data_IF_496524785420
#
_entry.id   IF_496524785420
#
_cell.length_a   1.000
_cell.length_b   1.000
_cell.length_c   1.000
_cell.angle_alpha   90.00
_cell.angle_beta   90.00
_cell.angle_gamma   90.00
#
_symmetry.space_group_name_H-M   'P 1'
#
loop_
_entity.id
_entity.type
_entity.pdbx_description
1 polymer ?
#
# COMPACT_ATOMS: atom_id res chain seq x y z
N UNK A 1 -3.35 -8.26 -42.59
CA UNK A 1 -2.57 -7.22 -41.76
C UNK A 1 -3.14 -7.69 -40.29
N UNK A 2 -2.16 -7.93 -39.64
CA UNK A 2 -1.97 -8.70 -38.28
C UNK A 2 -2.02 -7.09 -37.56
N UNK A 3 -3.73 -7.44 -36.56
CA UNK A 3 -3.72 -6.57 -35.51
C UNK A 3 -2.66 -6.38 -34.70
N UNK A 4 -1.97 -5.29 -34.23
CA UNK A 4 -1.04 -5.01 -33.41
C UNK A 4 -1.67 -5.24 -32.37
N UNK A 5 -1.41 -5.56 -31.33
CA UNK A 5 -1.80 -5.72 -30.04
C UNK A 5 -1.02 -4.67 -29.35
N UNK A 6 -1.55 -3.39 -29.00
CA UNK A 6 -1.70 -2.48 -28.68
C UNK A 6 -1.16 -2.87 -26.72
N UNK A 7 -0.35 -2.82 -26.37
CA UNK A 7 -0.02 -3.40 -24.92
C UNK A 7 -0.18 -2.30 -23.84
N UNK A 8 -1.65 -2.31 -23.66
CA UNK A 8 -1.82 -1.34 -22.64
C UNK A 8 -0.98 -1.13 -21.84
N UNK A 9 -0.37 0.18 -21.51
CA UNK A 9 0.31 0.17 -19.91
C UNK A 9 -0.54 0.02 -19.27
N UNK A 10 0.13 -0.54 -17.88
CA UNK A 10 -0.73 -1.00 -16.74
C UNK A 10 -0.96 0.36 -16.35
N UNK A 11 -2.44 0.28 -16.45
CA UNK A 11 -3.07 1.68 -16.18
C UNK A 11 -2.10 2.60 -13.80
N UNK A 12 -2.42 3.44 -14.17
CA UNK A 12 -1.10 3.59 -12.67
C UNK A 12 -2.68 3.36 -11.69
N UNK A 13 -2.07 2.75 -10.51
CA UNK A 13 -2.88 2.54 -9.12
C UNK A 13 -3.10 4.26 -8.72
N UNK A 14 -4.58 3.91 -8.61
CA UNK A 14 -5.30 5.03 -7.96
C UNK A 14 -6.76 4.56 -6.89
N UNK A 15 -6.65 4.51 -5.89
CA UNK A 15 -7.55 4.83 -4.78
C UNK A 15 -8.65 5.72 -4.90
N UNK A 16 -9.57 6.29 -5.24
CA UNK A 16 -9.92 7.25 -5.33
C UNK A 16 -10.99 7.40 -4.26
N UNK A 17 -11.75 5.97 -4.74
CA UNK A 17 -12.95 5.48 -3.03
C UNK A 17 -12.45 5.60 -2.01
N UNK A 18 -10.95 4.94 -1.35
CA UNK A 18 -10.52 5.54 -0.10
C UNK A 18 -10.03 6.37 0.12
N UNK A 19 -9.79 7.59 -0.63
CA UNK A 19 -9.45 9.09 -0.56
C UNK A 19 -10.78 9.51 -0.47
N UNK A 20 -11.80 9.70 -0.98
CA UNK A 20 -13.19 9.90 -0.31
C UNK A 20 -13.55 9.50 0.62
N UNK A 21 -13.44 7.90 0.99
CA UNK A 21 -13.65 7.87 2.73
C UNK A 21 -12.92 8.24 3.66
N UNK A 22 -12.07 8.30 3.40
CA UNK A 22 -10.88 9.24 3.92
C UNK A 22 -11.41 10.47 4.60
N UNK A 23 -11.67 11.18 3.34
CA UNK A 23 -12.42 12.79 3.52
C UNK A 23 -13.60 13.15 4.11
N UNK A 24 -14.16 11.47 3.88
CA UNK A 24 -15.55 12.01 4.75
C UNK A 24 -15.34 11.76 5.95
N UNK A 25 -14.65 10.73 6.58
CA UNK A 25 -14.55 10.48 7.90
C UNK A 25 -13.55 11.95 9.15
N UNK A 26 -12.68 12.68 7.96
CA UNK A 26 -12.65 13.77 8.68
C UNK A 26 -13.55 14.78 8.74
N UNK A 27 -14.51 14.87 8.21
CA UNK A 27 -15.15 15.65 7.64
C UNK A 27 -16.29 15.37 8.92
N UNK A 28 -16.74 13.91 9.11
CA UNK A 28 -17.68 13.73 10.12
C UNK A 28 -17.00 11.87 10.54
N UNK A 29 -16.70 11.95 11.99
CA UNK A 29 -15.79 10.56 12.13
C UNK A 29 -17.12 9.70 12.92
N UNK A 30 -18.18 9.42 12.10
CA UNK A 30 -19.34 8.85 12.77
C UNK A 30 -18.72 7.56 12.36
N UNK A 31 -19.78 6.42 13.09
CA UNK A 31 -19.07 4.82 12.72
C UNK A 31 -19.24 4.60 11.42
N UNK A 32 -20.14 5.03 10.96
CA UNK A 32 -20.74 4.81 9.52
C UNK A 32 -19.28 5.07 8.39
N UNK A 33 -19.34 6.39 8.69
CA UNK A 33 -18.19 6.57 7.93
C UNK A 33 -16.72 5.77 8.18
N UNK A 34 -16.44 5.87 9.16
CA UNK A 34 -15.41 4.94 9.69
C UNK A 34 -15.12 3.36 8.93
N UNK A 35 -16.22 2.55 9.16
CA UNK A 35 -16.70 1.42 8.41
C UNK A 35 -16.93 1.55 7.54
N UNK A 36 -17.23 2.39 6.34
CA UNK A 36 -16.85 2.68 5.03
C UNK A 36 -15.26 2.68 4.71
N UNK A 37 -14.16 3.52 5.56
CA UNK A 37 -13.53 3.76 5.22
C UNK A 37 -12.48 2.53 5.42
N UNK A 38 -12.35 1.47 6.43
CA UNK A 38 -11.84 0.68 6.89
C UNK A 38 -11.87 -0.58 5.45
N UNK A 39 -13.13 -0.47 4.84
CA UNK A 39 -13.93 -1.45 4.04
C UNK A 39 -12.80 -1.32 3.10
N UNK A 40 -12.61 0.14 2.25
CA UNK A 40 -11.66 0.46 1.03
C UNK A 40 -10.52 0.21 1.62
N UNK A 41 -9.79 0.41 2.94
CA UNK A 41 -8.35 0.34 3.28
C UNK A 41 -8.39 -1.12 2.65
N UNK A 42 -9.31 -2.08 3.32
CA UNK A 42 -8.86 -3.81 2.94
C UNK A 42 -8.77 -4.11 2.03
N UNK A 43 -9.82 -3.27 0.84
CA UNK A 43 -10.31 -3.53 -0.54
C UNK A 43 -8.55 -2.76 -1.39
N UNK A 44 -7.77 -1.68 -1.23
CA UNK A 44 -7.58 -1.15 -1.53
C UNK A 44 -6.49 -1.57 -2.39
N UNK A 45 -5.83 -1.21 -2.84
CA UNK A 45 -4.47 -1.60 -3.93
C UNK A 45 -3.06 -0.46 -3.80
N UNK A 46 -2.50 -0.77 -2.70
CA UNK A 46 -1.50 0.67 -2.48
C UNK A 46 0.00 0.28 -2.77
N UNK A 47 0.39 1.36 -3.05
CA UNK A 47 1.53 1.27 -3.35
C UNK A 47 2.34 1.66 -2.19
N UNK A 48 3.67 1.01 -1.75
CA UNK A 48 4.73 0.58 -0.97
C UNK A 48 5.94 1.01 -1.65
N UNK A 49 6.41 1.64 -1.35
CA UNK A 49 8.14 2.41 -1.89
C UNK A 49 8.99 1.47 -1.53
N UNK A 50 9.93 0.78 -2.37
CA UNK A 50 10.75 0.19 -2.11
C UNK A 50 12.48 0.42 -2.77
N UNK A 51 13.27 -0.08 -1.99
CA UNK A 51 14.73 0.06 -2.13
C UNK A 51 14.85 -1.49 -2.89
N UNK A 52 15.66 -1.07 -4.38
CA UNK A 52 16.30 -2.20 -5.16
C UNK A 52 18.05 -2.37 -4.88
N UNK A 53 18.36 -3.47 -4.82
CA UNK A 53 20.12 -2.93 -4.75
C UNK A 53 20.47 -3.21 -5.97
N UNK A 54 19.60 -3.52 -6.76
CA UNK A 54 20.45 -3.48 -8.26
C UNK A 54 19.08 -2.64 -9.03
N UNK A 55 19.53 -1.31 -9.86
CA UNK A 55 18.54 -1.20 -10.89
C UNK A 55 17.74 -2.13 -11.75
N UNK A 56 16.64 -2.29 -11.96
CA UNK A 56 16.32 -2.70 -12.91
C UNK A 56 16.39 -2.76 -14.51
N UNK A 57 16.77 -3.78 -15.19
CA UNK A 57 17.49 -3.49 -16.53
C UNK A 57 16.65 -3.50 -17.57
N UNK A 58 15.80 -2.37 -18.22
CA UNK A 58 15.01 -2.63 -19.68
C UNK A 58 15.83 -3.30 -20.45
N UNK A 59 14.86 -4.38 -20.61
CA UNK A 59 15.25 -5.83 -21.57
C UNK A 59 14.16 -5.40 -22.98
N UNK A 60 14.51 -4.67 -24.24
CA UNK A 60 13.84 -5.27 -25.69
C UNK A 60 13.17 -3.98 -25.86
N UNK A 61 12.79 -3.67 -27.34
CA UNK A 61 12.16 -2.16 -27.99
C UNK A 61 10.95 -1.77 -27.20
N UNK A 62 10.14 -3.32 -26.52
CA UNK A 62 8.95 -3.34 -25.80
C UNK A 62 8.68 -2.76 -24.09
N UNK A 63 9.89 -2.32 -23.98
CA UNK A 63 10.65 -1.57 -22.86
C UNK A 63 10.08 -2.39 -21.76
N UNK A 64 9.97 -3.84 -21.51
CA UNK A 64 10.37 -5.07 -20.63
C UNK A 64 11.11 -4.89 -19.56
N UNK A 65 10.58 -4.13 -18.44
CA UNK A 65 11.79 -4.02 -17.39
C UNK A 65 11.83 -5.96 -16.51
N UNK A 66 13.23 -6.19 -16.07
CA UNK A 66 13.74 -7.24 -15.88
C UNK A 66 14.32 -6.98 -15.02
N UNK A 67 14.14 -7.35 -13.54
CA UNK A 67 14.86 -7.61 -12.55
C UNK A 67 15.80 -8.90 -12.69
N UNK A 68 16.80 -8.67 -11.96
CA UNK A 68 17.58 -9.69 -12.38
C UNK A 68 17.59 -10.91 -11.18
N UNK A 69 17.58 -12.19 -11.84
CA UNK A 69 17.49 -12.79 -10.56
C UNK A 69 18.11 -13.01 -8.85
N UNK A 70 18.93 -12.12 -8.81
CA UNK A 70 19.31 -12.12 -7.48
C UNK A 70 19.23 -10.46 -7.01
N UNK A 71 18.16 -9.51 -6.96
CA UNK A 71 17.99 -8.46 -6.94
C UNK A 71 16.79 -8.54 -5.50
N UNK A 72 17.59 -7.93 -5.05
CA UNK A 72 17.09 -7.90 -3.62
C UNK A 72 15.97 -7.09 -3.41
N UNK A 73 14.69 -6.96 -2.48
CA UNK A 73 13.76 -5.90 -2.56
C UNK A 73 13.35 -5.71 -1.21
N UNK A 74 13.78 -4.30 -0.43
CA UNK A 74 13.39 -3.96 0.36
C UNK A 74 12.62 -3.12 0.69
N UNK A 75 11.51 -2.97 1.27
CA UNK A 75 10.40 -2.09 1.72
C UNK A 75 11.08 -0.98 2.78
N UNK A 76 10.81 0.28 2.11
CA UNK A 76 10.85 1.12 2.95
C UNK A 76 10.60 1.47 4.11
N UNK A 77 10.75 1.82 5.48
CA UNK A 77 10.28 2.07 6.80
C UNK A 77 10.48 3.80 6.76
N UNK A 78 9.74 4.50 7.15
CA UNK A 78 9.78 6.10 8.24
C UNK A 78 9.66 5.50 9.70
N UNK A 79 10.34 6.64 10.14
CA UNK A 79 10.44 6.75 11.74
C UNK A 79 9.44 7.80 11.66
N UNK A 80 8.69 7.75 12.90
CA UNK A 80 7.93 7.92 14.00
C UNK A 80 8.51 9.30 14.73
N UNK A 81 7.85 10.27 15.18
CA UNK A 81 8.66 11.14 16.14
C UNK A 81 9.31 10.41 17.60
N UNK A 82 8.59 9.88 17.66
CA UNK A 82 8.24 8.68 19.01
C UNK A 82 9.42 7.66 18.85
N UNK A 83 9.88 7.56 18.24
CA UNK A 83 11.16 6.28 17.36
C UNK A 83 10.60 5.28 16.35
N UNK A 84 9.04 4.87 16.58
CA UNK A 84 8.53 3.87 15.94
C UNK A 84 8.94 3.93 14.43
N UNK A 85 8.83 2.31 13.97
CA UNK A 85 8.79 2.45 12.63
C UNK A 85 7.30 2.11 11.86
N UNK A 86 6.80 2.34 10.57
CA UNK A 86 5.88 2.22 10.09
C UNK A 86 5.91 2.02 8.59
N UNK A 87 5.59 1.28 7.75
CA UNK A 87 5.72 1.34 6.47
C UNK A 87 4.58 2.15 6.02
N UNK A 88 5.18 2.99 5.14
CA UNK A 88 4.71 3.98 4.34
C UNK A 88 4.09 3.61 3.11
N UNK A 89 2.60 3.69 2.97
CA UNK A 89 2.08 3.32 1.52
C UNK A 89 0.76 4.55 1.23
N UNK A 90 0.58 4.28 0.06
CA UNK A 90 0.10 5.44 -0.98
C UNK A 90 -0.94 5.36 -1.67
N UNK A 91 -1.95 6.29 -1.62
CA UNK A 91 -3.08 5.87 -2.46
C UNK A 91 -3.20 6.14 -3.80
N UNK A 92 -2.30 6.64 -4.20
CA UNK A 92 -1.84 6.64 -5.51
C UNK A 92 -0.40 7.36 -5.73
N UNK A 93 0.41 7.35 -6.93
CA UNK A 93 1.49 7.84 -7.64
C UNK A 93 2.24 9.23 -6.86
N UNK A 94 1.44 10.08 -7.15
CA UNK A 94 1.25 11.88 -6.36
C UNK A 94 1.52 12.01 -4.87
N UNK A 95 0.89 10.85 -4.30
CA UNK A 95 1.48 10.91 -2.68
C UNK A 95 2.31 9.95 -2.66
N UNK A 96 3.08 9.12 -3.34
CA UNK A 96 4.18 8.65 -3.05
C UNK A 96 5.09 9.76 -3.43
N UNK A 97 5.07 10.60 -4.49
CA UNK A 97 5.93 11.38 -4.61
C UNK A 97 6.26 12.74 -4.18
N UNK A 98 4.88 12.54 -3.13
CA UNK A 98 5.76 13.64 -2.14
C UNK A 98 6.46 13.74 -1.14
N UNK A 99 6.39 11.89 -0.46
CA UNK A 99 7.48 11.95 -0.25
C UNK A 99 8.70 11.44 -0.38
N UNK A 100 8.96 11.38 -1.79
CA UNK A 100 10.37 11.22 -1.83
C UNK A 100 11.19 12.74 -3.12
N UNK A 101 12.08 12.75 -2.96
CA UNK A 101 12.63 13.67 -3.98
C UNK A 101 13.63 12.79 -5.28
N UNK A 102 13.78 11.14 -4.93
CA UNK A 102 14.27 10.97 -5.93
C UNK A 102 13.35 10.69 -7.06
N UNK A 103 13.86 11.01 -8.43
CA UNK A 103 13.08 10.58 -9.61
C UNK A 103 12.77 9.19 -9.89
N UNK A 104 13.94 8.36 -9.16
CA UNK A 104 13.60 6.93 -9.95
C UNK A 104 12.96 5.97 -8.81
N UNK A 105 11.87 6.66 -7.44
CA UNK A 105 11.52 5.78 -6.90
C UNK A 105 11.05 4.82 -7.37
N UNK A 106 11.20 3.29 -6.78
CA UNK A 106 10.96 1.79 -7.03
C UNK A 106 9.34 1.86 -6.16
N UNK A 107 8.20 1.14 -6.44
CA UNK A 107 7.55 0.71 -5.79
C UNK A 107 6.23 -0.31 -6.02
N UNK A 108 6.02 -1.22 -5.30
CA UNK A 108 5.32 -2.34 -5.38
C UNK A 108 4.04 -2.00 -5.05
N UNK A 109 2.97 -3.01 -5.89
CA UNK A 109 1.62 -2.81 -5.27
C UNK A 109 1.14 -3.79 -3.85
N UNK A 110 0.72 -3.69 -3.23
CA UNK A 110 0.39 -4.17 -1.82
C UNK A 110 -0.48 -3.94 -1.87
N UNK A 111 -1.46 -4.91 -1.00
CA UNK A 111 -2.97 -5.16 -0.31
C UNK A 111 -2.82 -5.33 1.46
N UNK A 112 -3.85 -5.13 1.87
CA UNK A 112 -3.81 -5.29 3.24
C UNK A 112 -3.71 -7.05 3.78
N UNK A 113 -3.67 -7.65 2.95
CA UNK A 113 -2.99 -8.92 3.67
C UNK A 113 -1.39 -8.92 3.51
N UNK A 114 -1.19 -8.71 2.33
CA UNK A 114 0.50 -8.35 2.61
C UNK A 114 1.13 -7.52 3.68
N UNK A 115 0.31 -6.32 3.54
CA UNK A 115 1.10 -5.36 4.79
C UNK A 115 0.80 -5.86 6.49
N UNK A 116 -0.65 -6.80 6.51
CA UNK A 116 -0.79 -7.63 7.63
C UNK A 116 0.30 -8.95 7.62
N UNK A 117 0.60 -9.49 6.63
CA UNK A 117 1.87 -10.57 7.15
C UNK A 117 3.21 -10.18 7.19
N UNK A 118 3.60 -8.65 6.09
CA UNK A 118 4.80 -8.16 6.40
C UNK A 118 4.95 -7.77 8.34
N UNK A 119 3.67 -6.98 8.89
CA UNK A 119 3.69 -6.25 9.99
C UNK A 119 3.81 -7.38 11.20
N UNK A 120 3.11 -8.42 11.08
CA UNK A 120 2.93 -9.29 11.82
C UNK A 120 4.17 -9.89 11.94
N UNK A 121 4.79 -10.49 11.17
CA UNK A 121 5.88 -11.68 10.85
C UNK A 121 7.14 -10.46 11.35
N UNK A 122 7.06 -9.39 11.17
CA UNK A 122 8.34 -8.47 12.17
C UNK A 122 7.96 -8.17 13.42
N UNK A 123 7.33 -9.23 14.33
CA UNK A 123 7.07 -8.96 15.68
C UNK A 123 7.07 -7.25 15.64
N UNK A 124 7.79 -7.02 16.76
CA UNK A 124 7.94 -5.52 17.80
C UNK A 124 8.06 -4.55 16.88
N UNK A 125 9.52 -4.65 15.74
CA UNK A 125 10.28 -3.86 14.95
C UNK A 125 9.72 -2.92 14.08
N UNK A 126 8.51 -3.20 13.99
CA UNK A 126 7.44 -2.14 13.04
C UNK A 126 6.04 -2.18 14.05
N UNK A 127 5.54 -0.81 13.83
CA UNK A 127 4.18 -0.67 14.94
C UNK A 127 3.05 -0.80 13.78
N UNK A 128 3.45 -0.47 12.41
CA UNK A 128 1.86 -0.74 11.72
C UNK A 128 2.56 -0.19 10.21
N UNK A 129 1.64 0.71 9.81
CA UNK A 129 1.75 1.22 8.58
C UNK A 129 1.36 2.42 8.92
N UNK A 130 1.16 3.44 7.85
CA UNK A 130 0.75 4.60 7.35
C UNK A 130 0.23 4.98 6.21
N UNK A 131 -1.30 5.68 5.78
CA UNK A 131 -1.33 5.66 4.54
C UNK A 131 -1.31 7.13 3.91
N UNK A 132 -0.15 7.79 3.13
CA UNK A 132 -0.35 9.06 2.51
C UNK A 132 0.45 9.77 3.76
N UNK A 133 1.38 9.89 4.55
CA UNK A 133 2.16 9.71 5.15
C UNK A 133 2.18 11.88 5.54
N UNK A 134 3.03 12.15 4.00
CA UNK A 134 2.84 13.68 3.60
C UNK A 134 1.46 14.36 3.67
N UNK A 135 0.11 13.23 3.21
CA UNK A 135 -0.78 13.99 3.13
C UNK A 135 -2.21 13.44 3.85
N UNK A 136 -2.77 12.42 3.87
CA UNK A 136 -3.98 12.20 4.64
C UNK A 136 -3.52 11.63 6.00
N UNK A 137 -2.14 10.97 6.11
CA UNK A 137 -1.58 10.48 7.67
C UNK A 137 -2.65 9.68 8.19
N UNK A 138 -2.98 8.56 7.67
CA UNK A 138 -4.18 7.85 8.38
C UNK A 138 -2.95 6.64 8.52
N UNK A 139 -2.97 6.67 9.78
CA UNK A 139 -2.19 5.46 11.15
C UNK A 139 -2.79 3.72 11.29
N UNK A 140 -2.65 2.70 10.96
CA UNK A 140 -3.19 1.59 11.26
C UNK A 140 -1.92 0.58 12.22
N UNK A 141 -1.83 0.89 13.28
CA UNK A 141 -1.49 0.05 14.52
C UNK A 141 -1.67 -1.45 14.20
N UNK A 142 -0.42 -2.37 14.38
CA UNK A 142 -0.68 -3.87 14.38
C UNK A 142 -1.85 -4.09 15.12
N UNK A 143 -2.22 -3.28 16.40
CA UNK A 143 -3.34 -3.81 17.31
C UNK A 143 -4.20 -4.22 16.63
N UNK A 144 -4.94 -2.51 15.64
CA UNK A 144 -5.77 -1.75 14.93
C UNK A 144 -5.97 -3.09 13.65
N UNK A 145 -4.56 -3.79 13.06
CA UNK A 145 -4.86 -4.40 12.11
C UNK A 145 -5.32 -5.89 12.09
N UNK A 146 -4.49 -6.28 13.25
CA UNK A 146 -4.83 -7.56 14.41
C UNK A 146 -6.51 -7.45 14.43
N UNK A 147 -7.22 -6.41 15.16
CA UNK A 147 -8.70 -6.44 15.44
C UNK A 147 -9.57 -6.63 13.96
N UNK A 148 -8.68 -6.03 12.89
CA UNK A 148 -9.32 -5.45 11.34
C UNK A 148 -9.45 -7.39 10.62
N UNK A 149 -8.26 -8.21 11.20
CA UNK A 149 -8.30 -9.70 10.57
C UNK A 149 -9.64 -10.69 11.60
N UNK A 150 -9.12 -10.17 12.73
CA UNK A 150 -10.27 -11.26 13.54
C UNK A 150 -11.61 -10.87 13.47
N UNK A 151 -11.93 -9.51 12.84
CA UNK A 151 -13.31 -9.50 12.40
C UNK A 151 -13.68 -9.82 11.18
N UNK A 152 -13.16 -9.56 10.11
CA UNK A 152 -12.93 -10.45 8.69
C UNK A 152 -13.12 -11.99 8.99
N UNK A 153 -12.23 -12.75 9.92
CA UNK A 153 -12.45 -13.86 10.28
C UNK A 153 -13.85 -14.56 10.71
N UNK A 154 -14.43 -13.87 11.70
CA UNK A 154 -15.90 -14.02 12.14
C UNK A 154 -17.05 -13.66 11.06
N UNK A 155 -16.95 -12.98 10.37
CA UNK A 155 -17.51 -12.80 9.67
C UNK A 155 -17.42 -13.49 8.18
N UNK A 156 -16.27 -14.35 7.92
CA UNK A 156 -16.34 -15.78 7.16
C UNK A 156 -17.11 -16.88 7.69
N UNK A 157 -16.59 -16.90 8.57
CA UNK A 157 -17.34 -18.29 9.77
C UNK A 157 -18.96 -17.92 10.15
N UNK A 158 -19.22 -16.78 9.83
CA UNK A 158 -20.59 -16.49 10.44
C UNK A 158 -21.00 -16.48 8.88
N UNK A 159 -20.93 -16.10 7.78
CA UNK A 159 -21.37 -16.43 6.48
C UNK A 159 -21.61 -17.83 5.60
N UNK A 160 -20.39 -18.71 6.29
CA UNK A 160 -20.25 -20.18 6.11
C UNK A 160 -21.60 -21.07 7.48
N UNK A 161 -21.94 -20.43 8.09
CA UNK A 161 -23.06 -21.01 9.09
C UNK A 161 -24.20 -20.99 8.53
#
# INVERSE_FOLDING_TARGET
MTDAKMTEAPKPVRNDELVGTIAAVKKDGSQENTVKMLNEVVRAKLLAPINLDRDPVVEGEDGQVVLEKDTTISFELIKATNGDLYYPVFTHGEELRKCSQEQNQHSMIVDFEDLANMILSQGKAVRGFVINPMGDNICFTQEMIQGMIDDMKKQADENQA
#
